data_IF_727848248551
#
_entry.id   IF_727848248551
#
_cell.length_a   1.000
_cell.length_b   1.000
_cell.length_c   1.000
_cell.angle_alpha   90.00
_cell.angle_beta   90.00
_cell.angle_gamma   90.00
#
_symmetry.space_group_name_H-M   'P 1'
#
loop_
_entity.id
_entity.type
_entity.pdbx_description
1 polymer ?
#
# COMPACT_ATOMS: atom_id res chain seq x y z
N UNK A 1 8.12 24.20 -31.92
CA UNK A 1 7.70 24.12 -30.70
C UNK A 1 8.73 23.30 -29.91
N UNK A 2 9.70 23.52 -28.93
CA UNK A 2 10.52 22.62 -28.49
C UNK A 2 9.68 22.44 -26.92
N UNK A 3 9.43 21.43 -26.52
CA UNK A 3 9.19 21.47 -24.91
C UNK A 3 10.03 20.92 -24.49
N UNK A 4 10.83 21.84 -23.08
CA UNK A 4 11.31 21.18 -22.66
C UNK A 4 10.50 20.83 -20.78
N UNK A 5 11.06 19.26 -20.41
CA UNK A 5 10.72 19.07 -19.25
C UNK A 5 11.52 19.63 -18.57
N UNK A 6 11.22 20.24 -17.62
CA UNK A 6 11.90 20.43 -16.63
C UNK A 6 12.07 19.90 -14.57
N UNK A 7 11.58 18.59 -14.98
CA UNK A 7 11.70 17.28 -14.06
C UNK A 7 12.02 16.44 -13.92
N UNK A 8 12.84 15.26 -13.02
CA UNK A 8 12.92 14.27 -13.23
C UNK A 8 12.16 12.99 -13.28
N UNK A 9 12.58 12.13 -14.00
CA UNK A 9 11.21 11.53 -14.05
C UNK A 9 10.80 10.25 -13.11
N UNK A 10 11.75 9.93 -12.37
CA UNK A 10 11.42 8.87 -11.51
C UNK A 10 10.99 9.55 -10.79
N UNK A 11 10.55 10.94 -10.54
CA UNK A 11 10.11 11.61 -9.42
C UNK A 11 8.11 11.41 -9.99
N UNK A 12 8.29 11.79 -11.04
CA UNK A 12 6.99 11.44 -11.83
C UNK A 12 6.26 10.63 -11.77
N UNK A 13 7.43 9.26 -12.27
CA UNK A 13 6.92 7.61 -12.05
C UNK A 13 6.44 7.13 -10.90
N UNK A 14 7.21 7.75 -9.70
CA UNK A 14 6.77 7.55 -8.27
C UNK A 14 5.79 8.03 -7.77
N UNK A 15 5.55 9.08 -8.44
CA UNK A 15 4.51 10.21 -7.96
C UNK A 15 3.29 9.47 -8.28
N UNK A 16 3.05 9.19 -9.48
CA UNK A 16 2.09 8.28 -10.55
C UNK A 16 1.99 7.20 -9.59
N UNK A 17 2.79 6.30 -9.62
CA UNK A 17 2.82 4.82 -9.06
C UNK A 17 1.74 4.80 -8.22
N UNK A 18 1.77 5.70 -6.98
CA UNK A 18 1.18 5.70 -5.69
C UNK A 18 0.08 6.27 -5.94
N UNK A 19 -0.08 7.19 -6.65
CA UNK A 19 -1.56 8.12 -6.81
C UNK A 19 -2.52 7.08 -7.88
N UNK A 20 -1.92 5.84 -8.58
CA UNK A 20 -2.71 5.06 -9.47
C UNK A 20 -3.03 3.69 -8.06
N UNK A 21 -2.26 3.38 -7.13
CA UNK A 21 -2.58 2.81 -6.09
C UNK A 21 -3.90 3.28 -5.36
N UNK A 22 -4.02 4.74 -5.21
CA UNK A 22 -4.84 5.28 -4.28
C UNK A 22 -6.05 5.25 -5.14
N UNK A 23 -6.02 5.31 -6.77
CA UNK A 23 -7.15 5.30 -7.15
C UNK A 23 -7.80 4.24 -7.44
N UNK A 24 -7.41 3.32 -7.32
CA UNK A 24 -7.86 1.75 -7.67
C UNK A 24 -8.45 1.88 -6.52
N UNK A 25 -7.99 1.94 -5.04
CA UNK A 25 -8.64 1.55 -3.82
C UNK A 25 -10.12 2.10 -3.69
N UNK A 26 -9.66 3.24 -3.69
CA UNK A 26 -10.91 4.26 -3.75
C UNK A 26 -12.35 3.99 -4.68
N UNK A 27 -11.65 2.79 -6.07
CA UNK A 27 -12.81 2.13 -6.97
C UNK A 27 -13.15 0.90 -6.21
N UNK A 28 -12.32 0.19 -5.65
CA UNK A 28 -12.69 -1.05 -5.16
C UNK A 28 -13.44 -0.81 -3.96
N UNK A 29 -12.69 0.18 -3.27
CA UNK A 29 -14.02 -0.01 -2.00
C UNK A 29 -15.46 0.59 -2.37
N UNK A 30 -15.34 1.61 -2.98
CA UNK A 30 -16.87 1.79 -3.90
C UNK A 30 -17.51 0.96 -4.01
N UNK A 31 -16.88 -0.29 -5.00
CA UNK A 31 -17.41 -1.37 -5.77
C UNK A 31 -18.14 -2.35 -4.63
N UNK A 32 -17.16 -2.39 -3.70
CA UNK A 32 -17.36 -3.65 -2.30
C UNK A 32 -18.61 -2.79 -1.44
N UNK A 33 -18.86 -1.66 -1.20
CA UNK A 33 -19.76 -0.64 -0.48
C UNK A 33 -21.05 -1.33 -1.61
N UNK A 34 -20.94 -1.64 -2.78
CA UNK A 34 -22.35 -1.29 -3.80
C UNK A 34 -22.57 -2.47 -3.49
N UNK A 35 -22.16 -3.66 -3.67
CA UNK A 35 -22.42 -5.44 -3.96
C UNK A 35 -23.48 -5.60 -2.49
N UNK A 36 -22.14 -5.09 -1.29
CA UNK A 36 -23.09 -5.05 -0.53
C UNK A 36 -24.36 -4.97 -0.05
N UNK A 37 -24.34 -3.48 -0.50
CA UNK A 37 -26.04 -3.00 -0.26
C UNK A 37 -26.99 -3.67 -1.63
N UNK A 38 -26.76 -4.08 -2.44
CA UNK A 38 -27.33 -4.87 -3.67
C UNK A 38 -27.69 -6.47 -3.22
N UNK A 39 -26.52 -6.93 -2.32
CA UNK A 39 -26.85 -8.48 -1.58
C UNK A 39 -28.00 -8.15 -0.61
N UNK A 40 -27.78 -7.11 0.13
CA UNK A 40 -28.90 -7.07 1.67
C UNK A 40 -30.28 -6.87 0.61
N UNK A 41 -30.54 -6.07 -0.06
CA UNK A 41 -31.36 -5.65 -1.10
C UNK A 41 -32.47 -7.00 -1.35
N UNK A 42 -31.36 -8.01 -2.34
CA UNK A 42 -31.61 -9.34 -2.34
C UNK A 42 -31.98 -10.61 -1.22
N UNK A 43 -31.71 -10.02 -0.07
CA UNK A 43 -31.81 -11.00 0.91
C UNK A 43 -32.87 -10.51 1.38
N UNK A 44 -33.46 -9.23 1.66
CA UNK A 44 -34.98 -8.99 1.90
C UNK A 44 -35.95 -9.04 1.19
N UNK A 45 -35.42 -9.15 -0.35
CA UNK A 45 -36.61 -9.50 -1.41
C UNK A 45 -36.72 -10.93 -1.38
N UNK A 46 -36.10 -11.93 -0.72
CA UNK A 46 -36.11 -13.06 -0.77
C UNK A 46 -37.17 -13.60 0.21
N UNK A 47 -36.77 -12.87 1.66
CA UNK A 47 -37.53 -13.07 3.21
C UNK A 47 -38.72 -12.73 2.81
N UNK A 48 -39.55 -12.03 2.24
CA UNK A 48 -40.69 -11.03 1.85
C UNK A 48 -41.54 -12.46 1.62
N UNK A 49 -41.29 -13.45 0.59
CA UNK A 49 -41.83 -14.37 -0.04
C UNK A 49 -41.81 -15.60 0.93
N UNK A 50 -41.50 -15.71 2.13
CA UNK A 50 -41.60 -16.52 3.20
C UNK A 50 -42.98 -16.55 3.95
N UNK A 51 -43.71 -17.21 4.17
CA UNK A 51 -44.88 -17.28 4.80
C UNK A 51 -44.70 -18.19 6.31
N UNK A 52 -43.95 -19.23 6.34
CA UNK A 52 -43.57 -19.61 7.61
C UNK A 52 -42.97 -19.66 8.27
N UNK A 53 -43.25 -18.98 9.61
CA UNK A 53 -42.07 -18.46 10.53
C UNK A 53 -41.18 -19.27 10.75
N UNK A 54 -41.29 -20.63 10.94
CA UNK A 54 -39.99 -21.47 11.28
C UNK A 54 -38.87 -21.51 10.04
N UNK A 55 -39.11 -21.41 9.17
CA UNK A 55 -38.71 -21.09 7.91
C UNK A 55 -38.36 -19.96 7.61
N UNK A 56 -39.21 -18.72 7.88
CA UNK A 56 -38.37 -17.59 8.17
C UNK A 56 -37.40 -16.94 8.97
N UNK A 57 -37.17 -17.84 9.98
CA UNK A 57 -35.95 -17.49 11.13
C UNK A 57 -34.94 -18.40 10.48
N UNK A 58 -35.18 -19.51 9.77
CA UNK A 58 -34.43 -20.01 9.38
C UNK A 58 -33.28 -20.04 8.39
N UNK A 59 -34.50 -19.23 7.58
CA UNK A 59 -33.20 -18.55 6.32
C UNK A 59 -33.04 -17.62 6.29
N UNK A 60 -33.48 -16.28 7.60
CA UNK A 60 -33.26 -15.46 7.55
C UNK A 60 -32.15 -15.19 8.53
N UNK A 61 -31.45 -16.32 9.48
CA UNK A 61 -30.24 -16.50 10.39
C UNK A 61 -29.17 -17.08 9.28
N UNK A 62 -29.28 -18.26 8.42
CA UNK A 62 -28.50 -18.30 7.15
C UNK A 62 -27.96 -17.53 6.51
N UNK A 63 -28.95 -16.52 5.59
CA UNK A 63 -28.57 -15.40 4.70
C UNK A 63 -27.59 -14.42 5.60
N UNK A 64 -28.07 -14.25 6.61
CA UNK A 64 -27.55 -13.18 6.77
C UNK A 64 -26.16 -13.36 7.72
N UNK A 65 -25.95 -14.74 8.43
CA UNK A 65 -25.00 -15.10 8.54
C UNK A 65 -23.40 -15.91 7.35
N UNK A 66 -24.06 -15.97 6.30
CA UNK A 66 -23.49 -15.59 4.48
C UNK A 66 -23.36 -14.35 3.93
N UNK A 67 -23.93 -13.88 4.26
CA UNK A 67 -23.61 -11.86 4.12
C UNK A 67 -22.85 -11.77 4.80
N UNK A 68 -22.69 -11.57 6.18
CA UNK A 68 -21.95 -11.23 7.14
C UNK A 68 -20.48 -11.75 7.08
N UNK A 69 -20.59 -12.73 6.74
CA UNK A 69 -19.14 -13.57 5.82
C UNK A 69 -18.18 -13.09 5.10
N UNK A 70 -19.41 -13.13 4.01
CA UNK A 70 -18.86 -12.83 2.72
C UNK A 70 -18.36 -11.24 2.46
N UNK A 71 -18.99 -10.16 3.06
CA UNK A 71 -19.19 -8.61 2.53
C UNK A 71 -18.67 -8.34 3.71
N UNK A 72 -18.91 -8.55 5.26
CA UNK A 72 -18.23 -7.88 6.12
C UNK A 72 -16.90 -7.94 6.55
N UNK A 73 -16.62 -9.34 6.34
CA UNK A 73 -15.42 -10.07 6.93
C UNK A 73 -14.63 -10.63 5.86
N UNK A 74 -14.98 -11.00 4.77
CA UNK A 74 -13.78 -11.69 3.48
C UNK A 74 -13.20 -10.49 2.59
N UNK A 75 -14.26 -9.93 1.67
CA UNK A 75 -13.84 -9.17 0.50
C UNK A 75 -13.39 -7.63 1.16
N UNK A 76 -13.30 -7.25 2.52
CA UNK A 76 -12.79 -6.20 3.21
C UNK A 76 -11.25 -6.45 3.25
N UNK A 77 -11.29 -7.96 3.57
CA UNK A 77 -9.94 -8.74 4.35
C UNK A 77 -9.15 -8.62 2.92
N UNK A 78 -9.55 -9.33 2.16
CA UNK A 78 -8.95 -9.48 0.77
C UNK A 78 -8.38 -8.15 0.20
N UNK A 79 -9.36 -7.18 0.10
CA UNK A 79 -9.13 -6.38 -0.58
C UNK A 79 -7.91 -5.24 0.34
N UNK A 80 -8.06 -4.99 1.94
CA UNK A 80 -6.67 -4.45 2.28
C UNK A 80 -5.55 -5.66 2.20
N UNK A 81 -6.00 -6.62 2.08
CA UNK A 81 -4.15 -7.89 2.24
C UNK A 81 -3.89 -7.41 1.09
N UNK A 82 -4.64 -7.22 -0.45
CA UNK A 82 -4.24 -6.90 -1.74
C UNK A 82 -3.53 -5.40 -1.80
N UNK A 83 -4.02 -4.64 -1.46
CA UNK A 83 -4.03 -3.00 -1.23
C UNK A 83 -2.28 -3.00 -0.19
N UNK A 84 -2.19 -3.36 0.92
CA UNK A 84 -0.74 -3.85 1.85
C UNK A 84 0.48 -4.11 0.41
N UNK A 85 -0.12 -5.50 -0.33
CA UNK A 85 0.95 -6.06 -1.22
C UNK A 85 1.49 -5.32 -2.38
N UNK A 86 0.32 -4.37 -3.22
CA UNK A 86 0.64 -3.15 -4.10
C UNK A 86 1.13 -2.46 -3.26
N UNK A 87 0.64 -2.04 -2.13
CA UNK A 87 1.64 -0.62 -1.55
C UNK A 87 3.69 -0.98 -1.64
N UNK A 88 3.62 -2.39 -0.77
CA UNK A 88 4.84 -2.72 -1.19
C UNK A 88 5.56 -3.42 -1.85
N UNK A 89 5.19 -3.33 -3.19
CA UNK A 89 5.62 -3.97 -4.41
C UNK A 89 5.89 -2.57 -5.26
N UNK A 90 5.30 -1.90 -4.81
CA UNK A 90 5.45 -0.82 -5.61
C UNK A 90 6.44 0.55 -4.62
N UNK A 91 6.05 0.63 -3.28
CA UNK A 91 7.75 0.69 -2.70
C UNK A 91 8.92 0.11 -2.85
N UNK A 92 8.80 -1.31 -3.06
CA UNK A 92 10.25 -2.02 -3.30
C UNK A 92 10.49 -1.60 -4.61
N UNK A 93 9.80 -1.39 -5.85
CA UNK A 93 10.02 -1.40 -7.03
C UNK A 93 10.54 0.12 -6.89
N UNK A 94 10.14 1.32 -6.42
CA UNK A 94 10.80 2.60 -6.08
C UNK A 94 11.87 2.62 -5.82
N UNK A 95 11.98 2.28 -4.45
CA UNK A 95 12.96 2.20 -3.90
C UNK A 95 14.38 1.40 -4.80
N UNK A 96 14.11 0.43 -5.24
CA UNK A 96 15.17 0.22 -6.61
C UNK A 96 15.53 0.88 -7.80
N UNK A 97 14.63 1.77 -8.06
CA UNK A 97 14.97 2.21 -9.09
C UNK A 97 15.35 3.76 -8.46
N UNK A 98 15.40 4.39 -7.44
CA UNK A 98 16.22 5.25 -7.00
C UNK A 98 17.36 4.82 -6.57
N UNK A 99 17.69 3.48 -5.93
CA UNK A 99 18.90 3.25 -5.56
C UNK A 99 19.42 3.32 -6.94
N UNK A 100 19.42 2.31 -8.06
CA UNK A 100 20.05 2.17 -9.39
C UNK A 100 20.08 3.46 -9.94
N UNK A 101 18.87 4.92 -9.81
CA UNK A 101 19.27 5.88 -10.16
C UNK A 101 20.48 6.85 -9.86
N UNK A 102 20.54 7.20 -8.62
CA UNK A 102 21.67 7.12 -8.21
C UNK A 102 23.19 6.56 -7.80
N UNK A 103 23.18 5.12 -8.01
CA UNK A 103 24.01 4.92 -8.42
C UNK A 103 24.83 5.11 -9.90
N UNK A 104 23.65 5.37 -10.97
CA UNK A 104 24.41 5.92 -12.15
C UNK A 104 25.11 7.41 -12.44
N UNK A 105 23.83 8.08 -11.57
CA UNK A 105 23.56 9.44 -11.61
C UNK A 105 25.55 10.31 -11.06
N UNK A 106 25.96 9.19 -9.72
CA UNK A 106 27.16 9.33 -9.07
C UNK A 106 28.18 8.90 -9.01
N UNK A 107 27.91 7.98 -10.18
CA UNK A 107 29.31 7.02 -10.58
C UNK A 107 29.65 6.08 -9.66
N UNK A 108 28.74 5.26 -8.78
CA UNK A 108 28.95 5.14 -7.27
C UNK A 108 29.42 3.64 -8.05
N UNK A 109 30.31 3.08 -6.70
CA UNK A 109 30.43 1.50 -6.51
C UNK A 109 30.26 0.59 -6.31
N UNK A 110 29.10 0.70 -5.54
CA UNK A 110 27.57 0.04 -4.29
C UNK A 110 26.92 0.45 -5.04
N UNK A 111 26.05 -1.13 -6.36
CA UNK A 111 25.14 -1.07 -5.80
C UNK A 111 24.15 -1.66 -5.20
N UNK A 112 22.84 -1.78 -4.95
CA UNK A 112 21.82 -1.96 -3.80
C UNK A 112 22.08 -3.49 -4.26
N UNK A 113 22.14 -4.25 -5.18
CA UNK A 113 21.82 -5.70 -6.01
C UNK A 113 22.94 -6.41 -4.93
N UNK A 114 23.89 -5.75 -4.89
CA UNK A 114 25.21 -6.17 -4.25
C UNK A 114 24.92 -6.52 -2.63
N UNK A 115 24.00 -5.92 -2.32
CA UNK A 115 24.01 -5.59 -0.56
C UNK A 115 22.97 -7.02 -0.02
N UNK A 116 23.39 -7.98 0.36
CA UNK A 116 22.25 -8.51 1.43
C UNK A 116 21.24 -8.10 2.44
N UNK A 117 20.47 -8.91 2.87
CA UNK A 117 19.55 -8.52 3.91
C UNK A 117 17.92 -8.17 3.05
N UNK A 118 17.49 -8.10 4.14
CA UNK A 118 15.83 -7.28 3.41
C UNK A 118 15.79 -6.21 2.95
N UNK A 119 14.42 -5.34 1.99
CA UNK A 119 14.99 -4.15 1.40
C UNK A 119 15.81 -3.27 2.66
N UNK A 120 14.76 -3.41 3.65
CA UNK A 120 14.98 -1.75 4.18
C UNK A 120 16.90 -1.90 4.73
N UNK A 121 16.99 -2.88 4.72
CA UNK A 121 18.41 -3.22 5.49
C UNK A 121 19.39 -3.14 4.34
N UNK A 122 19.00 -3.22 3.40
CA UNK A 122 20.00 -3.15 1.78
C UNK A 122 20.26 -1.56 1.77
N UNK A 123 18.47 -0.93 2.07
CA UNK A 123 18.60 0.53 1.57
C UNK A 123 19.11 1.35 2.58
N UNK A 124 18.77 0.76 3.77
CA UNK A 124 20.14 1.27 4.85
C UNK A 124 21.38 1.29 4.67
N UNK A 125 22.07 0.16 4.73
CA UNK A 125 23.45 -0.24 4.04
C UNK A 125 23.78 0.93 3.03
N UNK A 126 23.09 0.85 1.87
CA UNK A 126 23.13 1.60 0.46
C UNK A 126 23.45 3.60 1.60
N UNK A 127 22.87 3.46 1.52
CA UNK A 127 22.24 5.42 2.03
C UNK A 127 23.61 5.88 2.75
N UNK A 128 23.90 4.97 4.31
CA UNK A 128 24.35 4.67 5.16
C UNK A 128 26.22 4.82 4.53
N UNK A 129 26.46 4.01 3.27
CA UNK A 129 28.05 3.34 2.76
C UNK A 129 28.06 4.61 1.69
N UNK A 130 27.24 5.34 1.55
CA UNK A 130 27.69 6.35 0.87
C UNK A 130 27.42 7.44 1.09
N UNK A 131 27.14 7.58 2.45
CA UNK A 131 26.96 9.31 3.40
C UNK A 131 25.69 10.00 2.36
N UNK A 132 24.72 9.25 1.52
CA UNK A 132 23.54 9.81 0.82
C UNK A 132 22.00 10.07 2.25
N UNK A 133 22.02 11.69 2.18
CA UNK A 133 20.70 12.06 2.82
C UNK A 133 19.67 11.93 2.27
N UNK A 134 18.45 11.85 2.67
CA UNK A 134 17.35 11.53 1.95
C UNK A 134 15.88 10.60 2.96
N UNK A 135 16.85 8.99 3.00
CA UNK A 135 16.01 8.32 4.19
C UNK A 135 16.65 7.73 5.34
N UNK A 136 15.72 8.84 6.60
CA UNK A 136 16.52 8.62 7.80
C UNK A 136 15.59 7.45 8.70
N UNK A 137 16.17 6.91 10.01
CA UNK A 137 16.13 5.71 10.48
C UNK A 137 14.40 5.37 10.77
N UNK A 138 13.43 6.34 10.91
CA UNK A 138 12.37 6.20 10.76
C UNK A 138 11.77 5.43 9.89
N UNK A 139 12.13 5.94 8.48
CA UNK A 139 11.72 5.68 7.15
C UNK A 139 12.14 4.08 7.06
N UNK A 140 13.34 3.98 7.34
CA UNK A 140 13.66 2.42 7.17
C UNK A 140 13.02 1.46 8.72
N UNK A 141 12.68 1.78 9.71
CA UNK A 141 11.64 1.18 10.91
C UNK A 141 10.22 1.55 10.18
N UNK A 142 10.09 2.19 9.28
CA UNK A 142 8.41 2.17 8.53
C UNK A 142 8.39 1.07 7.63
N UNK A 143 9.34 0.87 6.57
CA UNK A 143 9.53 0.30 5.71
C UNK A 143 9.60 -1.47 6.44
N UNK A 144 10.19 -1.32 7.37
CA UNK A 144 10.87 -2.90 8.30
C UNK A 144 9.31 -3.23 8.65
N UNK A 145 8.42 -2.61 9.52
CA UNK A 145 6.95 -2.54 9.94
C UNK A 145 6.32 -2.80 8.96
N UNK A 146 6.16 -1.98 7.47
CA UNK A 146 5.09 -2.66 7.05
C UNK A 146 5.41 -4.25 6.19
N UNK A 147 7.02 -4.36 6.05
CA UNK A 147 7.47 -5.36 5.21
C UNK A 147 7.02 -6.48 5.92
N UNK A 148 6.92 -6.35 8.00
CA UNK A 148 6.74 -7.43 8.12
C UNK A 148 5.02 -7.95 8.64
N UNK A 149 4.15 -7.04 8.21
CA UNK A 149 2.67 -7.15 7.56
C UNK A 149 2.30 -7.83 6.55
N UNK A 150 3.41 -6.99 5.16
CA UNK A 150 3.42 -7.81 4.30
C UNK A 150 3.72 -9.35 4.54
N UNK A 151 4.60 -9.82 4.81
CA UNK A 151 5.13 -10.93 4.44
C UNK A 151 4.29 -11.71 5.67
N UNK A 152 3.69 -11.38 6.82
CA UNK A 152 2.06 -12.12 7.21
C UNK A 152 1.40 -12.55 5.89
N UNK A 153 1.08 -11.63 5.59
CA UNK A 153 -0.21 -12.12 4.62
C UNK A 153 0.16 -13.09 3.38
N UNK A 154 1.21 -12.65 2.80
CA UNK A 154 2.19 -13.74 1.56
C UNK A 154 2.42 -15.15 1.87
N UNK A 155 3.23 -15.17 3.08
CA UNK A 155 3.52 -16.64 4.01
C UNK A 155 2.10 -17.75 4.48
N UNK A 156 1.37 -16.07 5.58
CA UNK A 156 1.04 -17.23 6.18
C UNK A 156 -0.69 -16.65 6.28
N UNK A 157 -0.75 -16.10 4.79
CA UNK A 157 -2.51 -15.92 4.70
C UNK A 157 -3.38 -14.89 5.69
N UNK A 158 -1.88 -14.03 6.38
CA UNK A 158 -2.45 -13.37 7.68
C UNK A 158 -2.64 -13.78 9.33
N UNK A 159 -2.43 -15.29 8.97
CA UNK A 159 -2.50 -16.24 10.26
C UNK A 159 -1.32 -15.77 11.29
N UNK A 160 -1.77 -15.22 12.84
CA UNK A 160 -0.97 -14.95 13.65
C UNK A 160 -0.79 -16.02 14.67
N UNK A 161 -1.21 -17.03 14.58
CA UNK A 161 -0.42 -18.28 15.72
C UNK A 161 0.88 -18.31 15.34
N UNK A 162 1.56 -18.30 14.36
CA UNK A 162 3.17 -18.19 14.12
C UNK A 162 4.31 -17.04 14.09
N UNK A 163 3.02 -16.01 14.46
CA UNK A 163 4.17 -14.62 14.07
C UNK A 163 4.82 -14.65 14.71
N UNK A 164 5.82 -13.60 15.01
CA UNK A 164 6.57 -13.42 15.79
C UNK A 164 6.45 -12.61 17.09
N UNK A 165 6.89 -12.70 18.04
CA UNK A 165 6.86 -11.40 19.48
C UNK A 165 6.85 -10.47 18.86
N UNK A 166 7.49 -9.70 17.88
CA UNK A 166 8.03 -8.15 17.59
C UNK A 166 6.39 -7.98 16.16
N UNK A 167 5.85 -8.97 15.51
CA UNK A 167 4.63 -8.81 15.07
C UNK A 167 3.94 -8.47 15.91
N UNK A 168 3.44 -9.65 16.62
CA UNK A 168 2.46 -9.59 17.55
C UNK A 168 2.25 -8.12 18.74
N UNK A 169 3.67 -7.27 19.02
CA UNK A 169 3.47 -6.45 19.72
C UNK A 169 3.41 -4.95 18.92
N UNK A 170 3.60 -4.96 17.85
CA UNK A 170 3.55 -3.74 16.34
C UNK A 170 1.75 -3.93 16.30
N UNK A 171 1.39 -4.87 16.48
CA UNK A 171 -0.19 -4.90 16.67
C UNK A 171 -1.12 -4.55 17.15
N UNK A 172 -0.38 -5.01 18.56
CA UNK A 172 -1.47 -4.78 19.55
C UNK A 172 -1.17 -3.38 20.11
N UNK A 173 -0.13 -2.25 19.53
CA UNK A 173 0.16 -0.88 19.84
C UNK A 173 -0.53 0.03 18.35
N UNK A 174 -1.39 -0.85 17.73
CA UNK A 174 -1.71 0.13 16.78
C UNK A 174 -3.39 -0.05 16.57
N UNK A 175 -3.95 1.31 16.43
CA UNK A 175 -5.64 1.01 16.44
C UNK A 175 -6.22 0.96 14.97
N UNK A 176 -5.76 0.67 14.12
CA UNK A 176 -6.08 0.23 12.88
C UNK A 176 -5.50 -1.01 12.13
N UNK A 177 -5.16 -2.05 12.47
CA UNK A 177 -4.46 -2.88 12.55
C UNK A 177 -5.07 -3.71 13.91
N UNK A 178 -5.35 -4.97 13.72
CA UNK A 178 -6.28 -6.51 14.81
C UNK A 178 -5.75 -7.47 15.03
N UNK A 179 -6.46 -8.32 15.73
CA UNK A 179 -6.26 -9.78 15.06
C UNK A 179 -7.99 -10.26 15.85
N UNK A 180 -8.30 -10.90 14.78
CA UNK A 180 -9.70 -11.15 15.16
C UNK A 180 -9.51 -12.97 14.60
N UNK A 181 -10.10 -14.27 15.68
CA UNK A 181 -9.99 -15.40 15.52
C UNK A 181 -8.47 -15.90 14.86
N UNK A 182 -7.66 -15.40 15.58
CA UNK A 182 -6.07 -15.37 15.05
C UNK A 182 -5.75 -15.39 13.93
N UNK A 183 -6.67 -14.04 13.13
CA UNK A 183 -6.70 -13.84 11.76
C UNK A 183 -6.29 -12.20 12.04
N UNK A 184 -4.95 -11.65 10.84
CA UNK A 184 -4.76 -10.46 10.97
C UNK A 184 -5.71 -10.01 10.07
N UNK A 185 -6.91 -8.43 10.93
CA UNK A 185 -7.70 -7.36 10.36
C UNK A 185 -6.83 -6.25 9.99
N UNK A 186 -6.71 -6.19 8.95
CA UNK A 186 -6.39 -4.61 8.83
C UNK A 186 -7.48 -3.35 8.16
N UNK A 187 -7.46 -2.17 9.19
CA UNK A 187 -8.27 -1.17 8.74
C UNK A 187 -8.11 -0.62 7.07
N UNK A 188 -8.88 -0.44 6.10
CA UNK A 188 -8.90 0.80 5.56
C UNK A 188 -7.86 1.85 5.29
N UNK A 189 -7.93 2.47 6.92
CA UNK A 189 -6.96 3.56 7.57
C UNK A 189 -5.84 3.32 7.73
N UNK A 190 -5.23 2.11 7.59
CA UNK A 190 -3.90 1.43 8.16
C UNK A 190 -3.51 1.48 6.71
N UNK A 191 -3.99 0.84 5.47
CA UNK A 191 -3.30 1.16 4.18
C UNK A 191 -3.31 2.55 3.99
N UNK A 192 -4.15 3.52 3.80
CA UNK A 192 -3.74 4.88 3.11
C UNK A 192 -3.00 5.89 4.15
N UNK A 193 -3.17 5.44 5.69
CA UNK A 193 -1.70 6.24 6.32
C UNK A 193 -0.64 5.69 5.56
N UNK A 194 0.08 4.66 5.78
CA UNK A 194 1.38 4.33 4.92
C UNK A 194 1.41 4.76 3.39
N UNK A 195 0.30 4.19 2.35
CA UNK A 195 0.50 5.29 1.41
C UNK A 195 0.99 6.69 1.22
N UNK A 196 0.21 7.59 2.53
CA UNK A 196 -0.09 8.54 2.48
C UNK A 196 1.84 8.79 2.85
N UNK A 197 2.07 8.15 3.59
CA UNK A 197 3.71 7.97 3.99
C UNK A 197 5.12 8.05 3.56
N UNK A 198 4.42 6.97 2.67
CA UNK A 198 5.62 6.51 1.66
C UNK A 198 5.61 7.83 0.35
N UNK A 199 4.56 8.10 -0.43
CA UNK A 199 4.67 9.62 -0.98
C UNK A 199 5.06 10.71 0.00
N UNK A 200 5.07 10.95 0.60
CA UNK A 200 5.85 12.23 1.56
C UNK A 200 7.43 11.57 1.94
N UNK A 201 7.68 10.52 1.61
CA UNK A 201 8.44 9.85 2.18
C UNK A 201 9.76 9.95 0.98
N UNK A 202 9.02 9.45 -0.37
CA UNK A 202 9.85 9.35 -0.96
C UNK A 202 9.76 11.49 -1.66
N UNK A 203 8.93 11.95 -1.67
CA UNK A 203 9.33 13.61 -2.09
C UNK A 203 10.32 14.14 -1.17
N UNK A 204 10.55 14.04 0.53
CA UNK A 204 11.56 14.55 0.81
C UNK A 204 12.93 13.46 0.74
N UNK A 205 12.98 12.33 -0.03
CA UNK A 205 14.18 11.94 -0.03
C UNK A 205 14.84 12.76 -1.35
N UNK A 206 13.52 12.49 -2.55
CA UNK A 206 14.30 13.48 -4.16
C UNK A 206 14.96 14.67 -3.54
N UNK A 207 13.59 15.31 -2.98
CA UNK A 207 14.22 17.07 -2.03
C UNK A 207 15.65 16.89 -1.57
N UNK A 208 16.23 16.16 -0.93
CA UNK A 208 17.30 15.80 -0.49
C UNK A 208 18.40 15.65 -1.56
N UNK A 209 18.08 14.63 -2.25
CA UNK A 209 18.94 14.16 -3.05
C UNK A 209 19.03 14.83 -4.24
N UNK A 210 18.37 16.01 -4.72
CA UNK A 210 18.54 17.28 -5.53
C UNK A 210 17.80 16.84 -7.03
N UNK A 211 16.74 16.06 -6.93
CA UNK A 211 16.12 16.09 -7.86
C UNK A 211 14.98 16.99 -7.95
N UNK A 212 14.66 17.26 -9.41
CA UNK A 212 13.45 18.34 -9.79
C UNK A 212 12.11 17.55 -9.91
N UNK A 213 11.26 18.28 -8.83
CA UNK A 213 9.87 17.54 -8.87
C UNK A 213 8.87 18.56 -9.19
N UNK A 214 9.25 19.41 -9.97
CA UNK A 214 8.19 20.79 -10.49
C UNK A 214 7.90 20.52 -11.73
N UNK A 215 6.90 20.07 -11.63
CA UNK A 215 6.38 19.67 -13.25
C UNK A 215 5.90 20.56 -14.13
N UNK A 216 7.20 21.53 -14.51
CA UNK A 216 6.91 23.01 -15.40
C UNK A 216 7.23 22.48 -16.93
N UNK A 217 6.09 22.79 -17.69
CA UNK A 217 6.11 22.73 -19.00
C UNK A 217 7.09 23.96 -19.83
N UNK A 218 8.16 24.23 -20.07
CA UNK A 218 8.74 25.14 -20.47
C UNK A 218 8.28 25.23 -22.45
N UNK A 219 7.59 26.23 -22.63
CA UNK A 219 7.31 26.24 -23.93
C UNK A 219 8.22 27.36 -24.52
N UNK A 220 9.23 26.99 -25.12
CA UNK A 220 9.78 28.13 -26.21
C UNK A 220 8.99 28.57 -27.14
N UNK A 221 7.72 29.86 -27.35
CA UNK A 221 7.40 30.64 -28.40
C UNK A 221 8.66 31.10 -28.90
N UNK A 222 9.58 30.76 -29.96
CA UNK A 222 10.13 31.78 -30.64
C UNK A 222 9.32 32.97 -31.07
N UNK A 223 10.12 33.84 -30.60
CA UNK A 223 9.60 35.15 -30.84
C UNK A 223 10.53 35.64 -32.36
N UNK A 224 9.93 35.16 -33.18
CA UNK A 224 10.24 35.76 -34.31
C UNK A 224 9.83 36.97 -34.40
N UNK A 225 11.35 37.70 -34.48
CA UNK A 225 11.59 39.55 -34.85
C UNK A 225 11.64 39.35 -36.08
#
# INVERSE_FOLDING_TARGET
MIIKFNFDWICFDTKYAFSQIETYFEIMNGQIEDIKKKNMESIRSLLENVKDIEDYEFQSSTLFQEHYHQYEENLPRCLTYSFVTMIYTTLETRLNELCNDLFKRKNLKLALKNLKGSLADRVELFFKALDLKGLGKKDIDKITEFSRIRNQIIHENGQMHNATKKLKNYVKNKNNITTKNNQLVIETSYCLEHLKYFKKMFSNAFKELGYKQDYTIETNEKKDI
#
